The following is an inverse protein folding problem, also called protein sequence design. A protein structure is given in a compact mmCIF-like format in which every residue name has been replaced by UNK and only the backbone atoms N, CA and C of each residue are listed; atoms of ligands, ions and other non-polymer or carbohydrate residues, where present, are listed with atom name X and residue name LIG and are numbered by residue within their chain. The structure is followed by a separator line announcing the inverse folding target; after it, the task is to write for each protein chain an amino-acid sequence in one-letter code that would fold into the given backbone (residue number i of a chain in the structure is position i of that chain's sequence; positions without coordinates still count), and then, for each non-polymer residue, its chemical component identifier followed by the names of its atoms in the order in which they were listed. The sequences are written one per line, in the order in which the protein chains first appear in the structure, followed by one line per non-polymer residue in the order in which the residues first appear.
data_IF_558710229403
#
_entry.id   IF_558710229403
#
_cell.length_a   1.000
_cell.length_b   1.000
_cell.length_c   1.000
_cell.angle_alpha   90.00
_cell.angle_beta   90.00
_cell.angle_gamma   90.00
#
_symmetry.space_group_name_H-M   'P 1'
#
loop_
_entity.id
_entity.type
_entity.pdbx_description
1 polymer ?
#
# COMPACT_ATOMS: atom_id res chain seq x y z
N UNK A 1 0.65 -6.10 12.00
CA UNK A 1 2.08 -6.39 12.32
C UNK A 1 1.96 -4.64 12.88
N UNK A 2 1.71 -3.79 14.14
CA UNK A 2 2.27 -2.35 14.27
C UNK A 2 3.59 -1.75 13.89
N UNK A 3 3.22 -0.63 12.91
CA UNK A 3 4.03 0.17 12.46
C UNK A 3 5.33 0.66 13.69
N UNK A 4 6.64 0.11 12.96
CA UNK A 4 7.89 0.02 13.90
C UNK A 4 8.17 1.92 14.12
N UNK A 5 7.39 2.35 15.30
CA UNK A 5 8.05 3.84 15.08
C UNK A 5 8.68 4.58 16.43
N UNK A 6 9.48 5.53 16.35
CA UNK A 6 10.36 6.19 17.30
C UNK A 6 10.26 7.53 17.20
N UNK A 7 10.19 8.52 17.67
CA UNK A 7 10.91 10.17 17.84
C UNK A 7 12.12 10.28 17.46
N UNK A 8 12.26 11.21 16.46
CA UNK A 8 13.63 11.66 15.62
C UNK A 8 13.96 10.46 14.20
N UNK A 9 12.84 9.65 14.26
CA UNK A 9 12.89 8.66 12.69
C UNK A 9 12.28 9.33 11.61
N UNK A 10 13.09 9.61 10.53
CA UNK A 10 12.63 9.76 9.27
C UNK A 10 11.91 8.81 8.19
N UNK A 11 10.91 9.27 7.70
CA UNK A 11 9.76 7.95 7.25
C UNK A 11 9.63 8.45 5.97
N UNK A 12 9.22 7.45 5.29
CA UNK A 12 8.84 8.13 3.41
C UNK A 12 7.12 8.32 4.01
N UNK A 13 6.69 8.65 2.96
CA UNK A 13 5.55 9.23 3.44
C UNK A 13 4.54 9.65 1.21
N UNK A 14 3.73 8.90 1.42
CA UNK A 14 2.97 9.04 0.17
C UNK A 14 1.14 9.57 0.63
N UNK A 15 1.08 10.62 -0.61
CA UNK A 15 -0.33 11.33 -1.14
C UNK A 15 -1.28 10.44 -1.68
N UNK A 16 -2.55 9.80 -1.29
CA UNK A 16 -3.15 8.63 -2.15
C UNK A 16 -4.55 10.28 -2.06
N UNK A 17 -4.97 10.75 -3.30
CA UNK A 17 -6.27 11.29 -3.57
C UNK A 17 -7.27 10.85 -3.77
N UNK A 18 -7.95 10.59 -3.48
CA UNK A 18 -9.64 9.92 -2.88
C UNK A 18 -10.74 10.10 -4.33
N UNK A 19 -10.48 11.43 -4.77
CA UNK A 19 -11.39 11.51 -5.71
C UNK A 19 -11.07 11.09 -6.92
N UNK A 20 -9.57 11.34 -7.49
CA UNK A 20 -8.51 11.75 -9.11
C UNK A 20 -7.52 10.73 -8.46
N UNK A 21 -7.31 9.90 -9.96
CA UNK A 21 -6.08 8.98 -10.15
C UNK A 21 -5.44 10.02 -10.74
N UNK A 22 -4.84 10.74 -9.62
CA UNK A 22 -3.72 11.39 -10.17
C UNK A 22 -2.59 10.75 -9.49
N UNK A 23 -0.91 10.52 -9.78
CA UNK A 23 0.24 9.87 -9.56
C UNK A 23 0.37 10.88 -8.19
N UNK A 24 0.79 9.94 -7.35
CA UNK A 24 1.16 9.83 -6.03
C UNK A 24 2.35 10.72 -5.69
N UNK A 25 2.11 11.86 -4.68
CA UNK A 25 3.16 12.39 -4.53
C UNK A 25 3.71 11.97 -2.96
N UNK A 26 4.76 11.96 -3.05
CA UNK A 26 6.15 11.55 -1.92
C UNK A 26 6.67 12.50 -1.56
N UNK A 27 6.78 12.48 -0.43
CA UNK A 27 7.88 13.68 0.74
C UNK A 27 8.24 12.61 1.98
N UNK A 28 9.32 13.19 2.53
CA UNK A 28 9.72 12.78 3.94
C UNK A 28 9.22 13.69 4.86
N UNK A 29 9.25 12.85 6.29
CA UNK A 29 9.28 13.73 7.41
C UNK A 29 9.42 13.30 8.72
N UNK A 30 9.70 13.44 9.77
CA UNK A 30 10.23 12.74 10.52
C UNK A 30 9.05 12.98 11.80
N UNK A 31 9.49 12.00 12.53
CA UNK A 31 8.20 11.42 13.50
C UNK A 31 8.58 12.35 15.05
N UNK A 32 7.37 13.42 15.40
CA UNK A 32 7.89 13.99 16.77
C UNK A 32 7.18 13.53 17.68
N UNK A 33 6.36 12.49 17.67
CA UNK A 33 5.53 11.97 18.78
C UNK A 33 4.99 10.85 18.42
N UNK A 34 5.46 10.04 19.57
CA UNK A 34 4.80 8.53 19.59
C UNK A 34 3.30 8.52 20.79
N UNK A 35 2.05 8.25 20.25
CA UNK A 35 1.70 7.85 21.45
C UNK A 35 1.06 6.30 21.22
N UNK A 36 0.21 5.75 21.95
CA UNK A 36 -0.36 4.23 22.70
C UNK A 36 -0.86 3.68 20.93
N UNK A 37 -1.77 4.90 20.63
CA UNK A 37 -2.54 3.99 19.07
C UNK A 37 -2.03 5.29 18.08
N UNK A 38 -1.39 6.26 17.92
CA UNK A 38 -0.94 7.18 16.89
C UNK A 38 0.75 7.61 17.40
N UNK A 39 0.99 8.54 15.94
CA UNK A 39 2.05 8.70 15.59
C UNK A 39 1.86 10.08 15.07
N UNK A 40 2.52 10.89 15.09
CA UNK A 40 3.09 12.57 14.89
C UNK A 40 4.17 12.68 13.87
N UNK A 41 4.04 13.33 12.74
CA UNK A 41 5.04 13.52 12.11
C UNK A 41 5.04 14.91 11.38
N UNK A 42 6.21 15.58 11.69
CA UNK A 42 6.85 17.04 11.08
C UNK A 42 7.26 17.00 9.89
N UNK A 43 6.64 17.63 8.46
CA UNK A 43 6.98 17.72 7.08
C UNK A 43 8.00 18.99 6.81
N UNK A 44 9.17 18.84 6.19
CA UNK A 44 9.80 20.34 5.82
C UNK A 44 9.27 21.40 5.46
N UNK A 45 7.70 21.23 4.98
CA UNK A 45 7.02 21.89 4.37
C UNK A 45 5.90 22.60 4.46
N UNK A 46 5.23 21.72 6.36
CA UNK A 46 4.32 22.47 6.24
C UNK A 46 4.43 22.63 7.87
N UNK A 47 3.63 23.33 8.30
CA UNK A 47 4.08 23.92 9.96
C UNK A 47 3.18 22.99 10.37
N UNK A 48 2.22 21.96 9.78
CA UNK A 48 1.27 21.10 10.86
C UNK A 48 1.81 19.88 10.82
N UNK A 49 1.58 19.36 11.99
CA UNK A 49 2.15 18.05 12.12
C UNK A 49 1.24 16.91 11.40
N UNK A 50 1.56 16.31 10.97
CA UNK A 50 0.70 14.79 10.27
C UNK A 50 0.49 13.62 11.38
N UNK A 51 -0.99 13.50 11.86
CA UNK A 51 -1.51 12.09 12.95
C UNK A 51 -1.26 11.34 12.07
N UNK A 52 -1.03 10.04 12.08
CA UNK A 52 -1.04 8.37 11.68
C UNK A 52 -1.54 7.63 12.93
N UNK A 53 -2.68 7.28 12.24
CA UNK A 53 -2.88 5.22 12.89
C UNK A 53 -1.42 4.74 13.17
N UNK A 54 -1.34 3.90 14.14
CA UNK A 54 -0.26 3.44 14.25
C UNK A 54 -0.36 1.75 13.38
N UNK A 55 -1.36 1.07 13.65
CA UNK A 55 -1.96 -0.20 13.33
C UNK A 55 -1.98 -0.25 11.80
N UNK A 56 -2.10 0.92 10.88
CA UNK A 56 -2.64 1.25 9.85
C UNK A 56 -1.36 2.20 8.91
N UNK A 57 -0.90 2.86 9.56
CA UNK A 57 0.26 4.24 9.42
C UNK A 57 -0.36 5.23 8.21
N UNK A 58 -1.66 5.22 8.55
CA UNK A 58 -2.59 6.18 7.28
C UNK A 58 -3.37 7.51 8.15
N UNK A 59 -2.73 8.61 7.61
CA UNK A 59 -3.02 9.67 8.24
C UNK A 59 -4.51 10.19 6.92
N UNK A 60 -5.54 10.11 7.60
CA UNK A 60 -6.92 10.35 7.00
C UNK A 60 -7.25 11.73 6.83
N UNK A 61 -7.28 12.27 5.76
CA UNK A 61 -7.64 13.54 4.92
C UNK A 61 -9.02 13.59 4.06
N UNK A 62 -9.50 14.92 4.28
CA UNK A 62 -10.85 14.99 3.74
C UNK A 62 -11.04 14.34 2.05
N UNK A 63 -10.07 14.72 1.19
CA UNK A 63 -9.92 14.72 -0.18
C UNK A 63 -8.56 13.70 -0.35
N UNK A 64 -7.50 13.72 0.33
CA UNK A 64 -6.47 12.86 -0.13
C UNK A 64 -6.26 11.94 1.76
N UNK A 65 -5.37 10.81 1.75
CA UNK A 65 -4.96 9.91 2.76
C UNK A 65 -3.85 10.13 2.21
N UNK A 66 -2.77 10.17 3.70
CA UNK A 66 -1.74 9.84 3.60
C UNK A 66 -0.95 8.49 4.29
N UNK A 67 -0.45 8.04 3.51
CA UNK A 67 0.10 6.62 4.54
C UNK A 67 2.12 6.96 4.20
N UNK A 68 2.26 6.42 5.80
CA UNK A 68 3.54 6.52 6.15
C UNK A 68 4.24 4.87 5.80
N UNK A 69 5.25 5.18 5.62
CA UNK A 69 6.74 3.98 5.41
C UNK A 69 7.27 3.98 6.15
N UNK A 70 8.26 2.92 6.92
CA UNK A 70 9.69 3.69 7.03
C UNK A 70 10.15 3.57 6.76
N UNK A 71 10.85 3.54 5.45
CA UNK A 71 11.68 4.17 4.57
C UNK A 71 11.68 4.37 3.14
N UNK A 72 12.16 4.62 2.30
CA UNK A 72 11.86 4.39 0.74
C UNK A 72 11.70 3.60 -0.08
N UNK A 73 12.52 1.96 0.18
CA UNK A 73 12.89 1.02 -0.44
C UNK A 73 11.46 -0.13 0.46
N UNK A 74 10.60 0.00 1.45
CA UNK A 74 9.70 -0.46 1.82
C UNK A 74 8.59 0.26 0.73
N UNK A 75 8.59 1.49 0.61
CA UNK A 75 7.57 1.66 -0.40
C UNK A 75 7.89 1.34 -1.99
N UNK A 76 8.83 1.47 -2.17
CA UNK A 76 9.09 1.08 -3.67
C UNK A 76 8.99 -0.14 -3.73
N UNK A 77 9.32 -1.58 -2.92
CA UNK A 77 9.18 -2.85 -2.92
C UNK A 77 7.54 -2.99 -2.88
N UNK A 78 6.65 -2.70 -2.39
CA UNK A 78 5.28 -2.23 -2.04
C UNK A 78 4.66 -1.98 -3.51
N UNK A 79 4.78 -1.44 -3.97
CA UNK A 79 4.72 -0.53 -4.50
C UNK A 79 4.58 -1.68 -6.33
N UNK A 80 6.18 -1.91 -6.43
CA UNK A 80 6.60 -2.66 -7.34
C UNK A 80 5.37 -4.00 -7.41
N UNK A 81 5.61 -4.51 -6.00
CA UNK A 81 4.70 -5.77 -5.73
C UNK A 81 3.12 -5.78 -6.10
N UNK A 82 2.56 -4.35 -5.96
CA UNK A 82 1.31 -3.91 -6.63
C UNK A 82 0.98 -3.66 -7.97
N UNK A 83 2.29 -3.18 -8.14
CA UNK A 83 2.39 -3.14 -10.13
C UNK A 83 2.27 -4.24 -10.59
N UNK A 84 3.70 -5.23 -10.14
CA UNK A 84 2.76 -6.66 -10.66
C UNK A 84 2.21 -7.70 -10.69
N UNK A 85 1.70 -7.72 -9.86
CA UNK A 85 0.39 -8.10 -9.37
C UNK A 85 -1.24 -7.82 -10.28
N UNK A 86 -0.94 -6.14 -10.55
CA UNK A 86 -1.90 -5.78 -11.60
C UNK A 86 -1.78 -6.39 -13.15
N UNK A 87 -0.22 -6.23 -13.24
CA UNK A 87 0.43 -6.63 -14.39
C UNK A 87 -0.44 -8.23 -14.84
N UNK A 88 0.25 -8.99 -13.71
CA UNK A 88 0.21 -10.45 -13.66
C UNK A 88 -1.36 -10.78 -14.17
N UNK A 89 -2.51 -9.71 -13.15
CA UNK A 89 -3.60 -10.29 -13.47
C UNK A 89 -4.45 -9.66 -14.75
N UNK A 90 -3.80 -8.69 -15.57
CA UNK A 90 -4.19 -8.27 -17.02
C UNK A 90 -3.77 -9.57 -17.92
N UNK A 91 -2.35 -9.92 -17.42
CA UNK A 91 -2.14 -11.06 -18.83
C UNK A 91 -2.77 -12.31 -18.49
N UNK A 92 -2.63 -12.51 -16.99
CA UNK A 92 -3.72 -13.86 -17.06
C UNK A 92 -5.15 -13.77 -17.42
N UNK A 93 -5.30 -12.56 -17.25
CA UNK A 93 -7.14 -12.04 -18.36
C UNK A 93 -6.83 -11.99 -19.62
N UNK A 94 -6.24 -11.51 -19.59
CA UNK A 94 -5.94 -12.15 -21.55
C UNK A 94 -5.63 -13.59 -22.01
N UNK A 95 -4.78 -14.22 -21.45
CA UNK A 95 -4.90 -15.55 -21.30
C UNK A 95 -6.07 -16.48 -21.38
N UNK A 96 -6.43 -16.17 -20.79
CA UNK A 96 -7.89 -16.83 -20.23
C UNK A 96 -8.66 -16.30 -21.01
N UNK A 97 -9.34 -15.11 -21.73
CA UNK A 97 -9.94 -14.91 -22.56
C UNK A 97 -10.32 -15.30 -23.64
N UNK A 98 -9.11 -16.12 -23.96
CA UNK A 98 -9.21 -16.86 -25.62
C UNK A 98 -9.22 -18.29 -25.26
N UNK A 99 -9.43 -19.24 -23.91
CA UNK A 99 -9.80 -20.47 -24.06
C UNK A 99 -11.09 -21.14 -24.19
N UNK A 100 -11.19 -21.98 -24.18
CA UNK A 100 -12.21 -22.58 -24.63
C UNK A 100 -13.08 -23.41 -23.33
N UNK A 101 -14.20 -23.51 -23.44
CA UNK A 101 -15.01 -24.35 -21.91
C UNK A 101 -13.92 -25.40 -21.16
N UNK A 102 -13.59 -26.38 -21.93
CA UNK A 102 -12.40 -27.36 -20.88
C UNK A 102 -11.84 -27.17 -20.63
N UNK A 103 -10.65 -26.00 -21.19
CA UNK A 103 -9.11 -25.48 -20.86
C UNK A 103 -9.92 -24.39 -19.29
N UNK A 104 -10.44 -23.83 -19.42
CA UNK A 104 -11.37 -23.62 -18.52
C UNK A 104 -11.58 -23.89 -16.98
N UNK A 105 -12.84 -25.00 -17.46
CA UNK A 105 -13.00 -26.22 -16.27
C UNK A 105 -11.82 -26.61 -15.72
N UNK A 106 -10.42 -27.06 -16.81
CA UNK A 106 -9.07 -27.65 -16.13
C UNK A 106 -8.89 -26.73 -15.22
N UNK A 107 -8.34 -25.21 -15.74
CA UNK A 107 -7.64 -23.45 -14.67
C UNK A 107 -8.97 -24.01 -13.51
N UNK A 108 -10.05 -24.28 -13.54
CA UNK A 108 -11.11 -24.12 -12.44
C UNK A 108 -10.47 -24.89 -11.24
N UNK A 109 -9.91 -26.36 -12.00
CA UNK A 109 -9.84 -27.30 -10.96
C UNK A 109 -8.80 -26.99 -10.37
N UNK A 110 -7.57 -26.28 -10.63
CA UNK A 110 -6.40 -25.95 -10.07
C UNK A 110 -6.10 -25.38 -9.66
N UNK A 111 -7.03 -24.08 -9.68
CA UNK A 111 -7.23 -22.45 -8.74
C UNK A 111 -7.90 -23.05 -7.36
N UNK A 112 -8.66 -24.29 -7.28
CA UNK A 112 -9.31 -24.77 -6.49
C UNK A 112 -8.81 -25.34 -5.59
N UNK A 113 -7.54 -26.22 -6.11
CA UNK A 113 -6.74 -27.20 -5.56
C UNK A 113 -5.65 -26.24 -4.56
N UNK A 114 -4.91 -25.17 -5.25
CA UNK A 114 -4.34 -24.27 -5.10
C UNK A 114 -4.92 -23.74 -3.53
N UNK A 115 -5.92 -22.91 -3.51
CA UNK A 115 -7.12 -22.64 -2.31
C UNK A 115 -7.08 -23.74 -1.46
N UNK A 116 -7.18 -24.87 -1.53
CA UNK A 116 -7.75 -25.63 -0.77
C UNK A 116 -6.14 -26.28 0.33
N UNK A 117 -4.97 -26.38 -0.78
CA UNK A 117 -3.84 -26.75 -0.10
C UNK A 117 -3.19 -25.60 1.02
N UNK A 118 -3.86 -24.38 1.06
CA UNK A 118 -3.24 -23.43 2.09
C UNK A 118 -4.12 -22.90 3.35
N UNK A 119 -4.74 -24.01 3.76
CA UNK A 119 -5.22 -24.23 5.42
C UNK A 119 -4.77 -25.65 5.63
#
# INVERSE_FOLDING_TARGET
MRFPVKEGQQIFIVTHDKFVNREARTFKGEITKVNTISFYVKTCSRERELRFDKKTGISDGITCYYKAYPDRETYESLVKRIERERQLQCEIGAMISGLDLDDLLKIKGYVNEIIKGVE
#
